data_IF_335929037367
#
_entry.id   IF_335929037367
#
_cell.length_a   1.000
_cell.length_b   1.000
_cell.length_c   1.000
_cell.angle_alpha   90.00
_cell.angle_beta   90.00
_cell.angle_gamma   90.00
#
_symmetry.space_group_name_H-M   'P 1'
#
loop_
_entity.id
_entity.type
_entity.pdbx_description
1 polymer ?
#
# COMPACT_ATOMS: atom_id res chain seq x y z
N UNK A 1 36.99 22.37 -15.93
CA UNK A 1 35.86 22.07 -14.81
C UNK A 1 36.16 20.99 -13.60
N UNK A 2 36.40 21.65 -12.34
CA UNK A 2 36.19 21.03 -11.57
C UNK A 2 36.25 19.79 -11.09
N UNK A 3 36.47 18.23 -10.95
CA UNK A 3 36.42 17.25 -10.96
C UNK A 3 34.76 17.38 -9.41
N UNK A 4 35.49 17.74 -8.32
CA UNK A 4 35.05 18.44 -7.30
C UNK A 4 33.78 18.92 -7.60
N UNK A 5 33.05 19.86 -8.40
CA UNK A 5 32.14 20.50 -8.43
C UNK A 5 30.78 19.43 -9.68
N UNK A 6 31.63 18.41 -10.06
CA UNK A 6 30.84 17.43 -11.04
C UNK A 6 30.21 16.92 -9.59
N UNK A 7 31.26 16.19 -8.90
CA UNK A 7 30.59 15.03 -7.66
C UNK A 7 29.78 15.62 -6.97
N UNK A 8 29.70 16.85 -6.73
CA UNK A 8 28.79 17.77 -5.71
C UNK A 8 27.24 17.97 -6.47
N UNK A 9 27.45 17.82 -7.87
CA UNK A 9 26.12 17.84 -8.89
C UNK A 9 25.29 16.85 -8.81
N UNK A 10 26.49 15.66 -8.55
CA UNK A 10 25.72 13.96 -8.80
C UNK A 10 25.30 13.94 -7.45
N UNK A 11 25.74 14.42 -6.43
CA UNK A 11 25.48 13.77 -5.25
C UNK A 11 24.00 14.44 -4.76
N UNK A 12 23.57 16.02 -5.45
CA UNK A 12 22.90 16.65 -5.11
C UNK A 12 21.55 16.01 -5.94
N UNK A 13 22.09 15.73 -7.43
CA UNK A 13 20.77 15.36 -7.81
C UNK A 13 20.54 13.66 -7.18
N UNK A 14 21.23 12.81 -6.85
CA UNK A 14 20.67 11.43 -6.43
C UNK A 14 19.81 11.43 -5.11
N UNK A 15 20.05 13.04 -4.27
CA UNK A 15 19.79 12.98 -2.97
C UNK A 15 17.98 13.77 -3.66
N UNK A 16 18.05 14.54 -5.04
CA UNK A 16 16.80 14.77 -5.13
C UNK A 16 16.07 13.70 -5.52
N UNK A 17 16.73 12.98 -6.19
CA UNK A 17 15.74 11.39 -6.54
C UNK A 17 14.81 10.59 -5.70
N UNK A 18 16.07 10.51 -4.46
CA UNK A 18 16.06 9.74 -3.74
C UNK A 18 14.83 10.07 -2.41
N UNK A 19 14.63 11.83 -2.60
CA UNK A 19 12.97 12.48 -2.17
C UNK A 19 12.24 12.11 -2.95
N UNK A 20 12.09 12.16 -4.06
CA UNK A 20 11.34 12.07 -5.28
C UNK A 20 10.62 10.71 -5.31
N UNK A 21 11.42 9.65 -4.93
CA UNK A 21 11.17 8.18 -4.34
C UNK A 21 10.44 7.79 -3.32
N UNK A 22 11.23 8.53 -1.91
CA UNK A 22 10.08 8.60 -0.80
C UNK A 22 9.20 9.64 -0.59
N UNK A 23 9.25 10.99 -1.11
CA UNK A 23 7.68 11.64 -0.61
C UNK A 23 6.77 11.11 -2.02
N UNK A 24 7.22 10.58 -3.05
CA UNK A 24 5.51 9.68 -3.61
C UNK A 24 5.00 8.73 -3.48
N UNK A 25 4.43 9.42 -2.22
CA UNK A 25 3.27 8.66 -2.30
C UNK A 25 2.30 8.80 -2.65
N UNK A 26 2.59 7.94 -3.82
CA UNK A 26 1.52 8.03 -4.95
C UNK A 26 0.50 7.29 -4.22
N UNK A 27 -0.63 8.09 -3.25
CA UNK A 27 -2.03 7.63 -3.12
C UNK A 27 -2.70 8.25 -4.42
N UNK A 28 -2.61 6.46 -5.16
CA UNK A 28 -4.24 6.63 -6.53
C UNK A 28 -5.16 7.13 -5.07
N UNK A 29 -5.78 8.19 -6.03
CA UNK A 29 -7.09 8.88 -5.54
C UNK A 29 -8.13 7.62 -4.58
N UNK A 30 -8.01 7.60 -3.17
CA UNK A 30 -8.73 5.99 -3.10
C UNK A 30 -9.78 6.13 -3.62
N UNK A 31 -10.51 5.92 -4.30
CA UNK A 31 -11.98 4.89 -4.72
C UNK A 31 -12.60 4.62 -3.05
N UNK A 32 -13.58 5.60 -3.06
CA UNK A 32 -14.37 4.95 -1.68
C UNK A 32 -14.89 3.90 -2.42
N UNK A 33 -14.33 2.79 -2.56
CA UNK A 33 -15.26 1.15 -2.71
C UNK A 33 -15.59 1.07 -1.34
N UNK A 34 -17.11 1.07 -0.84
CA UNK A 34 -17.48 0.61 0.03
C UNK A 34 -17.37 -1.25 0.15
N UNK A 35 -17.21 -1.86 0.88
CA UNK A 35 -17.21 -3.12 1.36
C UNK A 35 -18.58 -3.77 1.01
N UNK A 36 -19.55 -2.98 1.40
CA UNK A 36 -20.96 -3.44 0.49
C UNK A 36 -20.57 -3.20 -1.44
N UNK A 37 -20.44 -2.42 -1.39
CA UNK A 37 -20.05 -2.21 -2.81
C UNK A 37 -19.39 -3.36 -4.02
N UNK A 38 -18.34 -3.87 -3.20
CA UNK A 38 -17.09 -5.06 -3.11
C UNK A 38 -18.19 -6.11 -3.26
N UNK A 39 -19.33 -6.45 -2.67
CA UNK A 39 -19.62 -7.65 -2.13
C UNK A 39 -20.91 -7.76 -2.75
N UNK A 40 -21.47 -7.10 -4.06
CA UNK A 40 -22.90 -6.93 -4.50
C UNK A 40 -22.73 -7.93 -5.45
N UNK A 41 -23.68 -8.62 -5.45
CA UNK A 41 -23.53 -9.84 -6.34
C UNK A 41 -23.04 -11.04 -6.01
N UNK A 42 -22.35 -10.89 -5.03
CA UNK A 42 -21.80 -12.33 -4.31
C UNK A 42 -22.48 -13.12 -3.66
N UNK A 43 -22.68 -14.11 -4.09
CA UNK A 43 -23.78 -14.71 -2.71
C UNK A 43 -22.67 -15.59 -1.24
N UNK A 44 -23.19 -15.30 -0.42
CA UNK A 44 -22.38 -15.43 0.80
C UNK A 44 -23.40 -16.63 1.44
N UNK A 45 -23.07 -18.10 1.55
CA UNK A 45 -22.94 -18.74 1.84
C UNK A 45 -22.38 -19.10 3.49
N UNK A 46 -23.52 -19.79 4.03
CA UNK A 46 -23.48 -19.90 6.05
C UNK A 46 -22.20 -20.98 5.87
N UNK A 47 -21.41 -21.47 5.02
CA UNK A 47 -20.23 -22.44 5.15
C UNK A 47 -19.04 -20.94 5.06
N UNK A 48 -19.00 -20.32 4.14
CA UNK A 48 -18.34 -18.89 4.41
C UNK A 48 -18.44 -17.99 5.14
N UNK A 49 -19.24 -17.81 5.77
CA UNK A 49 -19.18 -17.42 7.19
C UNK A 49 -18.50 -17.92 8.39
N UNK A 50 -19.07 -19.19 8.23
CA UNK A 50 -18.43 -20.33 9.15
C UNK A 50 -16.83 -20.36 9.56
N UNK A 51 -15.99 -20.59 8.25
CA UNK A 51 -15.10 -20.47 7.48
C UNK A 51 -14.17 -19.08 7.99
N UNK A 52 -14.70 -18.43 7.37
CA UNK A 52 -14.43 -16.33 7.79
C UNK A 52 -14.25 -16.83 9.32
N UNK A 53 -15.32 -17.11 9.86
CA UNK A 53 -15.34 -16.87 11.44
C UNK A 53 -13.95 -18.03 12.29
N UNK A 54 -13.79 -18.74 11.66
CA UNK A 54 -12.72 -19.79 12.21
C UNK A 54 -11.32 -19.27 11.83
N UNK A 55 -11.56 -18.32 11.25
CA UNK A 55 -10.14 -17.85 10.28
C UNK A 55 -9.52 -16.90 11.21
N UNK A 56 -10.62 -15.61 11.25
CA UNK A 56 -10.71 -14.76 11.89
C UNK A 56 -9.82 -14.64 13.79
N UNK A 57 -10.53 -15.93 14.16
CA UNK A 57 -10.34 -16.11 15.30
C UNK A 57 -9.67 -17.60 15.63
N UNK A 58 -8.76 -17.80 14.92
CA UNK A 58 -8.01 -19.13 15.03
C UNK A 58 -7.09 -18.72 15.99
N UNK A 59 -6.85 -17.64 16.56
CA UNK A 59 -5.46 -16.62 17.56
C UNK A 59 -6.21 -16.34 18.86
N UNK A 60 -7.54 -16.39 19.17
CA UNK A 60 -8.09 -16.39 20.29
C UNK A 60 -8.14 -17.63 21.18
N UNK A 61 -7.28 -17.76 22.06
CA UNK A 61 -6.42 -18.32 22.98
C UNK A 61 -7.44 -17.21 24.26
N UNK A 62 -8.28 -17.54 24.56
CA UNK A 62 -9.19 -17.37 26.04
C UNK A 62 -8.72 -17.84 26.70
#
# INVERSE_FOLDING_TARGET
MNTQEVLTKLEKLEKELLKIKKGGKFEFPKKIISLKGILKGIKISEKDIQKAKKSLFKEIKI
#
